data_IF_262531137333
#
_entry.id   IF_262531137333
#
_cell.length_a   1.000
_cell.length_b   1.000
_cell.length_c   1.000
_cell.angle_alpha   90.00
_cell.angle_beta   90.00
_cell.angle_gamma   90.00
#
_symmetry.space_group_name_H-M   'P 1'
#
loop_
_entity.id
_entity.type
_entity.pdbx_description
1 polymer ?
#
# COMPACT_ATOMS: atom_id res chain seq x y z
N UNK A 1 -2.19 6.16 77.70
CA UNK A 1 -2.34 6.83 78.99
C UNK A 1 -3.36 6.08 79.26
N UNK A 2 -3.78 4.63 79.17
CA UNK A 2 -5.48 3.89 79.60
C UNK A 2 -5.41 3.47 81.02
N UNK A 3 -5.76 4.46 81.73
CA UNK A 3 -6.05 3.96 83.39
C UNK A 3 -6.89 2.74 82.91
N UNK A 4 -6.68 1.60 83.33
CA UNK A 4 -7.25 0.54 83.87
C UNK A 4 -8.02 0.15 84.64
N UNK A 5 -9.23 0.73 84.22
CA UNK A 5 -10.15 1.06 85.76
C UNK A 5 -9.92 -0.14 86.45
N UNK A 6 -9.61 -0.23 87.57
CA UNK A 6 -9.44 -1.19 88.62
C UNK A 6 -10.78 -1.35 89.57
N UNK A 7 -11.21 -2.48 88.68
CA UNK A 7 -12.55 -3.21 89.50
C UNK A 7 -12.47 -3.42 91.23
N UNK A 8 -13.29 -2.49 91.54
CA UNK A 8 -13.63 -2.57 93.08
C UNK A 8 -13.32 -4.03 93.97
N UNK A 9 -12.81 -3.64 95.18
CA UNK A 9 -12.05 -5.01 96.08
C UNK A 9 -13.70 -5.24 96.61
N UNK A 10 -13.93 -6.68 97.09
CA UNK A 10 -14.88 -6.53 98.11
C UNK A 10 -13.95 -7.51 99.17
N UNK A 11 -14.25 -8.12 101.03
CA UNK A 11 -14.03 -8.31 101.19
C UNK A 11 -13.02 -9.93 101.06
N UNK A 12 -13.79 -10.52 99.73
CA UNK A 12 -13.33 -11.49 99.76
C UNK A 12 -12.96 -11.78 98.32
N UNK A 13 -12.90 -10.87 97.09
CA UNK A 13 -12.93 -10.44 96.08
C UNK A 13 -12.77 -9.27 95.27
N UNK A 14 -12.87 -9.47 93.78
CA UNK A 14 -13.31 -8.70 92.91
C UNK A 14 -15.12 -8.18 93.10
N UNK A 15 -15.68 -7.46 92.61
CA UNK A 15 -17.21 -7.01 92.60
C UNK A 15 -17.67 -7.50 91.13
N UNK A 16 -18.34 -8.72 91.06
CA UNK A 16 -18.45 -9.77 90.65
C UNK A 16 -19.70 -8.70 89.38
N UNK A 17 -20.24 -7.96 89.78
CA UNK A 17 -21.15 -7.39 88.56
C UNK A 17 -20.69 -6.54 87.77
N UNK A 18 -19.20 -5.61 87.99
CA UNK A 18 -18.82 -4.89 87.53
C UNK A 18 -17.45 -5.38 86.55
N UNK A 19 -17.22 -6.58 87.08
CA UNK A 19 -16.61 -7.35 86.14
C UNK A 19 -17.24 -8.60 84.86
N UNK A 20 -18.25 -8.91 85.20
CA UNK A 20 -19.02 -9.36 84.32
C UNK A 20 -20.08 -8.59 83.26
N UNK A 21 -20.02 -7.10 83.62
CA UNK A 21 -20.13 -6.36 82.66
C UNK A 21 -19.24 -5.82 82.05
N UNK A 22 -17.83 -5.91 82.09
CA UNK A 22 -16.49 -5.55 81.41
C UNK A 22 -16.22 -6.57 80.59
N UNK A 23 -16.56 -8.30 81.27
CA UNK A 23 -16.91 -9.28 80.37
C UNK A 23 -17.50 -9.49 79.19
N UNK A 24 -18.78 -8.69 79.02
CA UNK A 24 -19.80 -8.38 78.15
C UNK A 24 -19.35 -7.30 77.40
N UNK A 25 -18.96 -6.38 77.60
CA UNK A 25 -18.23 -5.48 76.70
C UNK A 25 -17.73 -5.78 76.00
N UNK A 26 -16.27 -6.41 76.55
CA UNK A 26 -15.33 -7.03 75.93
C UNK A 26 -15.73 -7.97 74.82
N UNK A 27 -16.37 -9.46 75.31
CA UNK A 27 -17.04 -10.20 74.07
C UNK A 27 -17.99 -9.85 73.27
N UNK A 28 -18.51 -8.82 73.37
CA UNK A 28 -19.27 -7.53 72.39
C UNK A 28 -18.27 -7.27 71.87
N UNK A 29 -17.12 -6.57 71.95
CA UNK A 29 -16.26 -6.41 71.09
C UNK A 29 -15.34 -7.17 70.04
N UNK A 30 -15.10 -8.30 70.86
CA UNK A 30 -14.83 -9.13 70.55
C UNK A 30 -15.14 -10.01 68.95
N UNK A 31 -17.02 -10.29 69.36
CA UNK A 31 -17.31 -11.02 68.40
C UNK A 31 -17.65 -9.12 66.99
N UNK A 32 -17.69 -8.29 67.02
CA UNK A 32 -17.73 -7.15 66.19
C UNK A 32 -16.45 -7.31 65.39
N UNK A 33 -15.35 -7.63 66.20
CA UNK A 33 -14.22 -7.73 65.36
C UNK A 33 -13.71 -8.55 64.51
N UNK A 34 -14.29 -9.74 65.41
CA UNK A 34 -14.00 -11.33 64.52
C UNK A 34 -15.22 -10.81 63.37
N UNK A 35 -16.17 -10.72 63.29
CA UNK A 35 -17.02 -10.21 62.24
C UNK A 35 -16.12 -9.00 60.92
N UNK A 36 -15.51 -8.05 61.72
CA UNK A 36 -14.93 -7.32 60.90
C UNK A 36 -13.53 -7.85 59.97
N UNK A 37 -12.74 -8.72 60.76
CA UNK A 37 -11.94 -9.21 60.45
C UNK A 37 -12.22 -10.52 59.17
N UNK A 38 -13.51 -11.08 59.38
CA UNK A 38 -14.06 -12.39 58.68
C UNK A 38 -14.25 -11.32 57.13
N UNK A 39 -14.87 -10.47 57.15
CA UNK A 39 -15.57 -9.42 56.12
C UNK A 39 -14.11 -9.13 55.23
N UNK A 40 -12.77 -8.53 55.95
CA UNK A 40 -11.76 -8.16 55.29
C UNK A 40 -10.74 -9.08 55.05
N UNK A 41 -11.03 -10.39 55.26
CA UNK A 41 -10.37 -11.67 54.60
C UNK A 41 -11.16 -12.14 53.16
N UNK A 42 -13.01 -11.90 53.38
CA UNK A 42 -13.09 -12.14 52.13
C UNK A 42 -12.53 -11.18 51.04
N UNK A 43 -12.95 -10.03 51.28
CA UNK A 43 -12.65 -8.87 50.38
C UNK A 43 -11.66 -8.69 49.86
N UNK A 44 -10.39 -9.57 50.65
CA UNK A 44 -8.96 -10.04 50.07
C UNK A 44 -8.59 -10.69 49.35
N UNK A 45 -9.93 -11.82 49.64
CA UNK A 45 -9.55 -12.96 48.60
C UNK A 45 -10.38 -12.63 46.88
N UNK A 46 -11.25 -12.01 47.22
CA UNK A 46 -11.97 -11.43 46.21
C UNK A 46 -11.33 -10.29 45.06
N UNK A 47 -10.44 -9.40 46.02
CA UNK A 47 -9.29 -8.50 45.24
C UNK A 47 -8.24 -9.28 44.63
N UNK A 48 -7.66 -10.42 45.47
CA UNK A 48 -6.74 -11.22 44.87
C UNK A 48 -7.14 -11.78 43.68
N UNK A 49 -8.28 -12.56 43.34
CA UNK A 49 -8.84 -12.99 42.28
C UNK A 49 -9.30 -12.28 41.11
N UNK A 50 -9.51 -10.71 41.42
CA UNK A 50 -9.59 -10.15 40.48
C UNK A 50 -8.13 -9.34 40.05
N UNK A 51 -7.46 -9.33 40.69
CA UNK A 51 -6.01 -9.11 40.47
C UNK A 51 -5.64 -9.87 39.48
N UNK A 52 -5.33 -11.41 39.97
CA UNK A 52 -4.78 -12.62 39.16
C UNK A 52 -5.90 -12.40 37.62
N UNK A 53 -6.96 -12.32 37.89
CA UNK A 53 -7.54 -12.19 36.61
C UNK A 53 -6.95 -11.19 35.69
N UNK A 54 -7.09 -9.44 35.86
CA UNK A 54 -6.85 -9.01 35.15
C UNK A 54 -4.96 -8.97 34.82
N UNK A 55 -4.31 -9.57 35.59
CA UNK A 55 -2.89 -9.99 35.15
C UNK A 55 -2.74 -11.39 34.25
N UNK A 56 -3.88 -11.82 34.04
CA UNK A 56 -3.92 -12.75 32.79
C UNK A 56 -4.63 -11.93 31.23
N UNK A 57 -5.27 -11.01 31.85
CA UNK A 57 -5.86 -10.68 30.67
C UNK A 57 -5.00 -9.48 30.31
N UNK A 58 -4.10 -8.39 31.00
CA UNK A 58 -3.07 -8.34 30.27
C UNK A 58 -1.69 -8.80 30.04
N UNK A 59 -1.83 -9.93 30.10
CA UNK A 59 -0.28 -10.66 29.38
C UNK A 59 -1.01 -11.21 28.27
N UNK A 60 -2.18 -11.50 28.43
CA UNK A 60 -3.02 -11.87 26.94
C UNK A 60 -3.03 -11.07 25.85
N UNK A 61 -3.28 -9.96 26.47
CA UNK A 61 -3.65 -8.42 25.72
C UNK A 61 -1.92 -8.21 25.19
N UNK A 62 -1.27 -8.18 25.71
CA UNK A 62 0.56 -7.74 25.76
C UNK A 62 0.99 -8.73 24.58
N UNK A 63 0.99 -10.22 24.59
CA UNK A 63 0.65 -11.25 23.53
C UNK A 63 0.61 -11.27 22.18
N UNK A 64 -1.12 -10.90 22.50
CA UNK A 64 -1.77 -10.64 20.92
C UNK A 64 -1.36 -9.33 20.47
N UNK A 65 -0.86 -8.02 21.17
CA UNK A 65 -0.57 -6.55 20.91
C UNK A 65 1.14 -6.94 20.06
N UNK A 66 2.20 -7.61 20.67
CA UNK A 66 3.01 -8.29 19.67
C UNK A 66 2.73 -9.21 18.56
N UNK A 67 2.10 -10.07 18.86
CA UNK A 67 2.07 -10.90 17.59
C UNK A 67 1.35 -10.02 15.95
N UNK A 68 0.27 -8.79 16.72
CA UNK A 68 -0.09 -7.83 15.79
C UNK A 68 1.08 -6.84 14.91
N UNK A 69 2.34 -6.75 15.86
CA UNK A 69 3.44 -6.39 15.33
C UNK A 69 3.98 -6.79 14.62
N UNK A 70 4.17 -7.83 14.86
CA UNK A 70 5.38 -8.93 13.77
C UNK A 70 4.50 -9.18 12.57
N UNK A 71 3.43 -9.21 12.72
CA UNK A 71 2.53 -9.54 11.33
C UNK A 71 2.61 -8.40 10.70
N UNK A 72 2.46 -6.90 11.43
CA UNK A 72 2.14 -5.32 10.50
C UNK A 72 3.76 -5.39 10.33
N UNK A 73 4.66 -5.63 10.71
CA UNK A 73 5.89 -5.52 10.05
C UNK A 73 6.35 -6.23 8.87
N UNK A 74 6.00 -7.50 9.04
CA UNK A 74 5.80 -8.50 7.81
C UNK A 74 5.17 -8.27 6.43
N UNK A 75 3.61 -7.73 6.43
CA UNK A 75 2.96 -6.92 5.36
C UNK A 75 3.96 -5.67 4.98
N UNK A 76 4.65 -5.24 5.93
CA UNK A 76 4.93 -3.91 5.54
C UNK A 76 6.44 -4.15 4.64
N UNK A 77 6.91 -5.29 5.62
CA UNK A 77 8.12 -5.85 4.43
C UNK A 77 8.14 -6.50 3.01
N UNK A 78 6.91 -7.67 2.80
CA UNK A 78 6.22 -7.50 1.70
C UNK A 78 5.30 -6.89 0.88
N UNK A 79 5.24 -6.14 1.19
CA UNK A 79 4.51 -4.63 0.86
C UNK A 79 5.54 -4.06 -0.30
N UNK A 80 6.95 -3.96 0.63
CA UNK A 80 7.50 -2.72 0.15
C UNK A 80 8.66 -3.64 -0.96
N UNK A 81 9.00 -4.96 -1.04
CA UNK A 81 9.69 -6.05 -1.51
C UNK A 81 8.90 -6.13 -2.92
N UNK A 82 7.32 -6.46 -2.74
CA UNK A 82 6.65 -5.92 -3.75
C UNK A 82 6.43 -4.86 -5.01
N UNK A 83 6.50 -3.50 -4.13
CA UNK A 83 6.28 -2.25 -4.54
C UNK A 83 7.97 -2.32 -5.45
N UNK A 84 8.77 -2.83 -5.11
CA UNK A 84 10.63 -2.52 -5.49
C UNK A 84 10.15 -3.61 -7.21
N UNK A 85 9.58 -5.08 -7.00
CA UNK A 85 9.47 -5.70 -8.25
C UNK A 85 8.72 -4.92 -9.30
N UNK A 86 7.39 -4.37 -8.56
CA UNK A 86 6.34 -3.48 -9.54
C UNK A 86 7.42 -2.78 -10.56
N UNK A 87 8.42 -1.81 -9.41
CA UNK A 87 8.98 -0.79 -10.16
C UNK A 87 9.92 -1.11 -11.24
N UNK A 88 10.93 -2.11 -10.57
CA UNK A 88 12.06 -2.81 -11.30
C UNK A 88 11.26 -3.41 -12.81
N UNK A 89 9.79 -4.34 -12.65
CA UNK A 89 9.42 -4.91 -14.20
C UNK A 89 9.09 -3.50 -14.88
N UNK A 90 8.52 -2.48 -14.62
CA UNK A 90 8.10 -1.22 -14.54
C UNK A 90 9.15 -0.80 -15.95
N UNK A 91 10.11 -0.59 -14.65
CA UNK A 91 11.36 -0.35 -15.16
C UNK A 91 11.78 -1.18 -16.75
N UNK A 92 12.21 -2.18 -17.03
CA UNK A 92 12.59 -3.08 -17.81
C UNK A 92 11.41 -2.74 -19.03
N UNK A 93 10.24 -3.37 -18.45
CA UNK A 93 9.21 -2.76 -19.61
C UNK A 93 9.31 -1.34 -20.18
N UNK A 94 10.08 -0.20 -19.63
CA UNK A 94 9.73 1.14 -19.92
C UNK A 94 11.20 0.91 -20.91
N UNK A 95 12.52 0.63 -20.73
CA UNK A 95 13.74 -0.07 -21.80
C UNK A 95 13.33 -0.32 -22.78
N UNK A 96 12.48 -1.51 -22.91
CA UNK A 96 11.98 -2.55 -24.11
C UNK A 96 11.08 -1.91 -24.51
N UNK A 97 10.38 -0.88 -24.13
CA UNK A 97 9.24 -0.50 -25.45
C UNK A 97 10.47 0.94 -26.23
N UNK A 98 11.42 1.38 -25.07
CA UNK A 98 12.07 2.56 -26.02
C UNK A 98 13.40 1.44 -26.98
N UNK A 99 13.86 0.93 -26.83
CA UNK A 99 14.63 0.00 -27.45
C UNK A 99 13.55 -0.34 -28.96
N UNK A 100 12.39 -1.02 -28.44
CA UNK A 100 11.38 -1.27 -29.93
C UNK A 100 11.12 -0.08 -30.12
N UNK A 101 10.69 1.18 -30.02
CA UNK A 101 10.33 2.17 -30.71
C UNK A 101 11.65 2.70 -31.59
N UNK A 102 12.97 3.10 -31.03
CA UNK A 102 14.07 3.07 -31.79
C UNK A 102 14.43 2.34 -32.81
N UNK A 103 14.22 1.16 -32.49
CA UNK A 103 14.01 0.11 -34.31
C UNK A 103 13.21 0.39 -35.02
N UNK A 104 11.54 0.77 -34.35
CA UNK A 104 10.85 0.86 -35.31
C UNK A 104 11.27 2.53 -36.21
N UNK A 105 11.41 3.07 -36.14
CA UNK A 105 12.43 4.58 -35.99
C UNK A 105 13.21 4.35 -37.31
N UNK A 106 14.13 3.76 -36.99
CA UNK A 106 15.35 3.23 -37.71
C UNK A 106 14.90 2.60 -38.72
N UNK A 107 13.67 1.07 -38.87
CA UNK A 107 13.55 0.81 -39.85
C UNK A 107 12.54 1.54 -40.54
N UNK A 108 11.92 2.52 -40.39
CA UNK A 108 10.86 3.44 -41.02
C UNK A 108 11.73 4.39 -41.43
N UNK A 109 12.95 5.12 -40.83
CA UNK A 109 13.56 5.98 -42.00
C UNK A 109 14.46 5.55 -42.43
N UNK A 110 14.96 3.74 -42.68
CA UNK A 110 15.78 3.18 -43.84
C UNK A 110 14.24 2.79 -45.17
N UNK A 111 13.29 2.39 -45.09
CA UNK A 111 12.10 2.39 -45.43
C UNK A 111 12.23 3.71 -46.48
N UNK A 112 12.23 4.76 -45.97
CA UNK A 112 11.76 6.21 -46.58
C UNK A 112 13.06 6.76 -47.32
N UNK A 113 14.25 6.33 -46.95
CA UNK A 113 15.34 6.51 -48.08
C UNK A 113 15.47 5.16 -48.85
N UNK A 114 14.91 4.44 -48.93
CA UNK A 114 14.82 3.62 -50.21
C UNK A 114 13.82 3.82 -50.89
N UNK A 115 12.71 4.25 -50.26
CA UNK A 115 11.27 4.87 -50.88
C UNK A 115 11.80 6.14 -51.72
N UNK A 116 12.52 7.13 -51.57
CA UNK A 116 13.63 8.52 -51.94
C UNK A 116 14.15 8.03 -53.18
N UNK A 117 14.89 7.09 -52.89
CA UNK A 117 15.48 6.18 -54.18
C UNK A 117 15.07 6.20 -54.89
N UNK A 118 13.95 5.45 -55.31
CA UNK A 118 13.24 4.63 -56.10
C UNK A 118 12.16 5.85 -56.74
N UNK A 119 11.81 6.72 -56.05
CA UNK A 119 11.01 8.23 -56.20
C UNK A 119 12.14 8.74 -57.52
N UNK A 120 13.03 8.97 -57.18
CA UNK A 120 14.67 9.15 -57.57
C UNK A 120 14.70 8.70 -59.07
N UNK A 121 14.97 7.62 -59.15
CA UNK A 121 14.76 6.84 -60.45
C UNK A 121 13.33 7.01 -61.35
N UNK A 122 12.31 6.49 -60.73
CA UNK A 122 10.70 7.17 -61.16
C UNK A 122 11.02 8.67 -62.15
N UNK A 123 11.28 9.43 -61.05
CA UNK A 123 11.33 10.92 -61.75
C UNK A 123 12.55 10.73 -63.05
N UNK A 124 13.93 10.37 -62.85
CA UNK A 124 14.65 10.72 -63.94
C UNK A 124 13.70 9.59 -65.68
N UNK A 125 13.34 8.86 -65.24
CA UNK A 125 12.94 7.70 -66.37
C UNK A 125 11.26 8.83 -67.17
N UNK A 126 10.69 9.41 -66.15
CA UNK A 126 9.88 10.24 -66.58
C UNK A 126 10.04 11.08 -67.28
N UNK A 127 11.08 12.31 -66.56
CA UNK A 127 12.13 13.00 -67.50
C UNK A 127 12.76 12.63 -68.83
N UNK A 128 12.97 11.74 -69.19
CA UNK A 128 13.75 10.73 -70.24
C UNK A 128 12.79 11.03 -71.11
N UNK A 129 11.40 10.18 -70.66
CA UNK A 129 10.30 10.04 -71.32
C UNK A 129 9.79 11.60 -72.19
N UNK A 130 9.97 12.40 -71.16
CA UNK A 130 8.99 13.65 -71.29
C UNK A 130 10.12 14.86 -73.21
N UNK A 131 11.57 13.96 -72.68
CA UNK A 131 12.53 14.36 -73.30
C UNK A 131 12.40 13.68 -75.01
N UNK A 132 11.85 12.60 -74.77
CA UNK A 132 11.53 11.94 -76.16
C UNK A 132 9.99 12.01 -76.97
N UNK A 133 9.23 12.97 -75.85
CA UNK A 133 8.25 13.15 -76.70
C UNK A 133 8.33 14.58 -77.21
N UNK A 134 9.05 16.05 -76.39
CA UNK A 134 9.85 16.65 -76.87
C UNK A 134 10.02 16.69 -78.71
N UNK A 135 11.22 15.57 -78.47
CA UNK A 135 11.77 15.27 -79.85
C UNK A 135 11.23 14.95 -81.17
N UNK A 136 10.34 13.79 -80.66
CA UNK A 136 9.11 13.72 -81.66
C UNK A 136 8.35 14.61 -81.99
N UNK A 137 7.54 15.92 -80.96
CA UNK A 137 7.29 16.89 -81.21
C UNK A 137 7.91 17.81 -82.09
N UNK A 138 9.13 18.00 -82.15
CA UNK A 138 9.95 18.57 -82.61
C UNK A 138 9.98 18.04 -84.18
N UNK A 139 10.74 16.87 -84.03
CA UNK A 139 10.55 15.98 -85.63
C UNK A 139 8.92 16.25 -86.45
N UNK A 140 8.05 16.47 -86.23
CA UNK A 140 6.74 16.38 -86.49
C UNK A 140 6.72 17.51 -87.39
N UNK A 141 7.14 16.93 -88.87
CA UNK A 141 6.72 17.73 -90.02
C UNK A 141 5.49 17.45 -90.67
N UNK A 142 4.71 18.87 -90.63
CA UNK A 142 3.52 18.70 -91.55
C UNK A 142 3.56 18.52 -92.95
N UNK A 143 2.69 17.50 -93.46
CA UNK A 143 2.88 16.89 -94.57
C UNK A 143 2.61 18.69 -95.40
N UNK A 144 3.51 18.62 -96.58
CA UNK A 144 3.30 19.56 -97.79
C UNK A 144 2.45 19.81 -98.20
N UNK A 145 1.96 20.53 -98.49
CA UNK A 145 0.75 21.18 -99.56
C UNK A 145 1.08 20.43 -101.24
N UNK A 146 0.29 19.10 -101.61
CA UNK A 146 0.72 19.11 -103.22
C UNK A 146 0.31 20.46 -103.88
N UNK A 147 1.46 20.62 -104.79
CA UNK A 147 1.67 21.42 -105.49
C UNK A 147 0.51 21.77 -106.45
N UNK A 148 0.09 22.80 -106.30
CA UNK A 148 -0.97 23.68 -106.95
C UNK A 148 -1.29 23.66 -108.57
N UNK A 149 -0.37 22.77 -108.82
CA UNK A 149 -0.21 22.47 -110.67
C UNK A 149 -1.24 21.60 -111.24
N UNK A 150 -2.23 21.00 -110.08
CA UNK A 150 -3.23 20.05 -110.66
C UNK A 150 -4.74 21.26 -110.87
N UNK A 151 -4.37 22.59 -110.72
CA UNK A 151 -5.58 23.62 -110.27
C UNK A 151 -5.72 24.43 -111.62
N UNK A 152 -4.45 24.00 -112.85
CA UNK A 152 -4.40 24.31 -113.63
C UNK A 152 -5.24 23.69 -114.58
N UNK A 153 -5.42 22.51 -114.71
CA UNK A 153 -6.59 22.09 -115.39
C UNK A 153 -7.89 21.61 -115.70
N UNK A 154 -7.86 22.92 -114.85
CA UNK A 154 -9.53 22.66 -114.44
C UNK A 154 -9.92 24.77 -115.15
N UNK A 155 -9.35 25.08 -115.48
CA UNK A 155 -9.83 26.47 -116.63
C UNK A 155 -10.24 26.48 -117.40
#
# INVERSE_FOLDING_TARGET
MDQQARFRKAKNGYDRFAVDEKLEEMEASLSVLTRKLELYQNSMVELQMENDQLHQELTFLQNKSQEAEIQANQIKSLALNEATKIINTAHENADMMIQETLANAHSVLRQLTALYEEAGVVKKEMKEQLMRINQELDAFKLPDLPDRGWLKNFE
#
